data_IF_728987470717
#
_entry.id   IF_728987470717
#
_cell.length_a   1.000
_cell.length_b   1.000
_cell.length_c   1.000
_cell.angle_alpha   90.00
_cell.angle_beta   90.00
_cell.angle_gamma   90.00
#
_symmetry.space_group_name_H-M   'P 1'
#
loop_
_entity.id
_entity.type
_entity.pdbx_description
1 polymer ?
#
# COMPACT_ATOMS: atom_id res chain seq x y z
N UNK A 1 -17.88 -56.53 -20.23
CA UNK A 1 -17.86 -55.59 -20.71
C UNK A 1 -17.32 -55.06 -19.40
N UNK A 2 -16.35 -54.46 -19.08
CA UNK A 2 -15.22 -53.75 -17.95
C UNK A 2 -15.06 -52.89 -18.11
N UNK A 3 -15.71 -51.99 -16.69
CA UNK A 3 -16.05 -50.72 -16.39
C UNK A 3 -14.22 -50.56 -15.88
N UNK A 4 -13.90 -49.44 -16.09
CA UNK A 4 -12.94 -49.17 -15.73
C UNK A 4 -13.20 -47.48 -14.80
N UNK A 5 -12.99 -47.48 -13.82
CA UNK A 5 -13.26 -46.19 -13.19
C UNK A 5 -11.90 -45.33 -12.96
N UNK A 6 -11.87 -44.60 -13.31
CA UNK A 6 -10.70 -43.46 -12.92
C UNK A 6 -10.82 -42.66 -12.02
N UNK A 7 -10.55 -42.98 -11.02
CA UNK A 7 -10.44 -42.14 -9.75
C UNK A 7 -9.68 -41.34 -9.79
N UNK A 8 -9.78 -40.31 -10.14
CA UNK A 8 -8.98 -38.97 -10.18
C UNK A 8 -9.26 -38.07 -8.95
N UNK A 9 -7.66 -39.03 -8.25
CA UNK A 9 -7.52 -38.11 -6.83
C UNK A 9 -6.56 -36.71 -7.08
N UNK A 10 -7.44 -35.79 -7.56
CA UNK A 10 -7.05 -34.45 -7.11
C UNK A 10 -6.60 -33.98 -6.07
N UNK A 11 -5.39 -34.31 -6.18
CA UNK A 11 -4.35 -33.95 -4.56
C UNK A 11 -4.38 -32.40 -4.78
N UNK A 12 -5.28 -31.31 -4.04
CA UNK A 12 -5.44 -29.89 -3.38
C UNK A 12 -4.31 -29.85 -2.90
N UNK A 13 -2.96 -29.66 -3.56
CA UNK A 13 -1.55 -28.77 -3.27
C UNK A 13 -2.09 -27.55 -2.45
N UNK A 14 -2.34 -27.54 -0.96
CA UNK A 14 -2.55 -26.21 -0.75
C UNK A 14 -1.09 -25.82 -0.54
N UNK A 15 -0.79 -24.38 -1.52
CA UNK A 15 0.21 -24.09 -1.68
C UNK A 15 0.30 -23.50 0.04
N UNK A 16 0.25 -23.24 0.57
CA UNK A 16 0.80 -22.43 2.34
C UNK A 16 2.35 -21.34 1.68
N UNK A 17 2.01 -20.50 0.93
CA UNK A 17 2.44 -19.12 0.93
C UNK A 17 2.55 -18.53 2.05
N UNK A 18 3.26 -18.74 2.64
CA UNK A 18 3.61 -18.21 4.38
C UNK A 18 3.03 -16.76 4.15
N UNK A 19 1.78 -16.02 4.08
CA UNK A 19 1.19 -14.88 4.46
C UNK A 19 1.63 -14.80 5.87
N UNK A 20 3.09 -14.23 5.92
CA UNK A 20 3.37 -12.93 6.86
C UNK A 20 2.19 -12.37 7.30
N UNK A 21 1.43 -12.68 8.09
CA UNK A 21 0.09 -11.76 8.79
C UNK A 21 0.82 -9.94 9.01
N UNK A 22 0.43 -9.28 8.47
CA UNK A 22 1.31 -7.88 9.07
C UNK A 22 0.62 -7.77 10.68
N UNK A 23 2.05 -7.43 11.54
CA UNK A 23 2.48 -7.13 12.79
C UNK A 23 0.74 -5.86 12.43
N UNK A 24 0.19 -6.10 13.67
CA UNK A 24 -0.89 -4.92 13.83
C UNK A 24 -0.38 -4.06 14.44
N UNK A 25 0.76 -3.13 14.52
CA UNK A 25 1.12 -2.26 15.40
C UNK A 25 2.15 -1.39 13.85
N UNK A 26 2.63 -2.43 12.67
CA UNK A 26 3.00 -1.69 11.60
C UNK A 26 2.04 -1.14 10.02
N UNK A 27 0.78 -2.12 10.31
CA UNK A 27 -0.67 -1.76 10.13
C UNK A 27 -1.10 -0.20 10.49
N UNK A 28 -1.04 -0.48 11.15
CA UNK A 28 -1.73 1.03 12.64
C UNK A 28 -0.89 2.12 12.16
N UNK A 29 0.33 2.05 11.89
CA UNK A 29 1.20 3.19 12.13
C UNK A 29 1.47 3.95 10.56
N UNK A 30 1.20 2.29 9.65
CA UNK A 30 1.26 2.87 8.26
C UNK A 30 -0.14 3.65 7.92
N UNK A 31 -1.30 3.10 8.66
CA UNK A 31 -2.01 3.55 8.11
C UNK A 31 -2.56 4.89 8.40
N UNK A 32 -1.98 5.50 9.92
CA UNK A 32 -2.39 6.82 10.66
C UNK A 32 -1.38 7.74 9.87
N UNK A 33 -0.52 7.57 9.00
CA UNK A 33 -0.11 8.50 8.27
C UNK A 33 -0.16 8.69 6.63
N UNK A 34 -0.75 6.88 5.85
CA UNK A 34 -1.28 7.48 4.84
C UNK A 34 -2.76 7.75 4.62
N UNK A 35 -3.60 7.77 5.37
CA UNK A 35 -4.94 7.57 5.12
C UNK A 35 -4.86 9.06 4.96
N UNK A 36 -4.46 10.39 6.29
CA UNK A 36 -4.50 11.34 5.52
C UNK A 36 -4.48 12.00 3.80
N UNK A 37 -2.80 11.58 4.00
CA UNK A 37 -2.63 11.42 2.03
C UNK A 37 -3.76 10.84 1.02
N UNK A 38 -4.15 9.81 1.58
CA UNK A 38 -5.37 9.36 0.55
C UNK A 38 -6.70 9.94 0.58
N UNK A 39 -7.00 10.51 2.10
CA UNK A 39 -8.08 11.62 1.76
C UNK A 39 -7.78 12.78 0.98
N UNK A 40 -6.63 13.12 1.07
CA UNK A 40 -6.14 14.43 -0.06
C UNK A 40 -6.61 13.95 -1.37
N UNK A 41 -5.80 12.71 -1.57
CA UNK A 41 -5.98 12.69 -3.43
C UNK A 41 -6.95 12.48 -4.14
N UNK A 42 -8.36 12.05 -3.24
CA UNK A 42 -9.48 11.87 -2.96
C UNK A 42 -10.65 13.23 -3.22
N UNK A 43 -10.34 13.89 -2.24
CA UNK A 43 -10.92 15.08 -2.18
C UNK A 43 -10.26 16.11 -3.49
N UNK A 44 -8.83 15.47 -4.03
CA UNK A 44 -8.09 16.91 -5.04
C UNK A 44 -9.07 16.04 -6.75
N UNK A 45 -9.24 14.81 -6.50
CA UNK A 45 -9.50 14.29 -7.46
C UNK A 45 -10.88 14.52 -7.98
N UNK A 46 -12.24 14.56 -6.43
CA UNK A 46 -13.38 14.91 -6.69
C UNK A 46 -13.13 16.38 -7.71
N UNK A 47 -12.60 17.15 -6.72
CA UNK A 47 -12.45 18.70 -7.48
C UNK A 47 -12.00 19.25 -8.26
N UNK A 48 -10.66 18.35 -8.78
CA UNK A 48 -10.25 18.96 -10.02
C UNK A 48 -10.49 17.88 -10.96
N UNK A 49 -11.01 16.89 -10.82
CA UNK A 49 -11.42 15.70 -12.01
C UNK A 49 -10.31 14.73 -12.43
N UNK A 50 -9.55 15.03 -11.96
CA UNK A 50 -7.65 14.32 -12.47
C UNK A 50 -7.51 14.05 -10.70
N UNK A 51 -6.18 13.18 -11.26
CA UNK A 51 -5.26 12.47 -9.86
C UNK A 51 -4.27 13.80 -9.65
N UNK A 52 -3.15 14.25 -8.99
CA UNK A 52 -2.18 15.29 -8.86
C UNK A 52 -1.20 14.07 -9.74
N UNK A 53 -0.82 15.06 -10.31
CA UNK A 53 0.98 14.56 -10.55
C UNK A 53 1.91 14.50 -9.48
N UNK A 54 1.80 15.49 -8.70
CA UNK A 54 2.81 14.88 -7.50
C UNK A 54 1.87 15.26 -6.24
N UNK A 55 3.17 14.86 -4.63
CA UNK A 55 3.14 14.99 -3.78
C UNK A 55 2.75 16.78 -3.86
N UNK A 56 3.66 17.43 -4.09
CA UNK A 56 4.16 18.95 -4.34
C UNK A 56 2.85 19.49 -4.25
N UNK A 57 2.28 18.92 -5.54
CA UNK A 57 0.73 19.45 -6.56
C UNK A 57 -0.13 19.02 -4.78
N UNK A 58 -0.56 19.07 -4.88
CA UNK A 58 -0.92 17.82 -3.57
C UNK A 58 -1.04 18.46 -2.54
N UNK A 59 0.23 18.71 -1.67
CA UNK A 59 0.31 19.15 -0.72
C UNK A 59 0.06 21.34 -0.92
N UNK A 60 0.41 21.62 -2.12
CA UNK A 60 -0.03 22.88 -3.05
C UNK A 60 -1.98 23.36 -2.72
N UNK A 61 -2.39 22.33 -2.83
CA UNK A 61 -4.13 22.00 -2.81
C UNK A 61 -4.53 21.69 -1.85
N UNK A 62 -3.99 21.05 -0.68
CA UNK A 62 -4.77 20.87 0.36
C UNK A 62 -4.24 21.71 1.70
N UNK A 63 -5.39 21.90 2.56
CA UNK A 63 -5.38 22.90 3.68
C UNK A 63 -4.58 21.85 4.94
N UNK A 64 -4.55 20.73 3.91
CA UNK A 64 -4.00 19.35 5.60
C UNK A 64 -2.78 19.58 5.71
N UNK A 65 -2.41 19.73 6.55
CA UNK A 65 -1.01 19.37 7.03
C UNK A 65 -0.14 17.90 7.00
N UNK A 66 0.03 17.19 5.68
CA UNK A 66 0.33 16.37 5.45
C UNK A 66 2.05 15.88 5.42
N UNK A 67 2.25 15.00 6.77
CA UNK A 67 3.41 14.43 7.05
C UNK A 67 3.39 13.21 6.07
N UNK A 68 4.88 14.04 4.79
CA UNK A 68 4.83 12.81 3.99
C UNK A 68 5.90 12.42 3.49
N UNK A 69 7.13 12.04 4.90
CA UNK A 69 8.12 11.70 5.36
C UNK A 69 8.48 12.04 6.88
N UNK A 70 9.38 11.04 7.44
CA UNK A 70 9.95 11.47 9.07
C UNK A 70 11.25 10.75 9.14
N UNK A 71 12.52 11.82 9.38
CA UNK A 71 13.41 11.46 9.55
C UNK A 71 14.01 11.48 11.17
N UNK A 72 14.93 10.30 11.42
CA UNK A 72 15.21 10.14 13.12
C UNK A 72 16.79 10.49 12.61
N UNK A 73 17.87 11.24 13.96
CA UNK A 73 19.36 11.22 13.80
C UNK A 73 19.44 9.62 13.60
N UNK A 74 19.18 8.93 13.06
CA UNK A 74 19.70 7.37 12.61
C UNK A 74 19.94 7.51 10.74
N UNK A 75 18.66 8.34 10.51
CA UNK A 75 18.57 8.25 9.00
C UNK A 75 17.02 8.47 8.62
N UNK A 76 16.53 8.08 7.90
CA UNK A 76 15.01 8.46 7.07
C UNK A 76 14.60 6.92 8.13
N UNK A 77 13.16 7.47 8.78
CA UNK A 77 12.44 6.28 9.38
C UNK A 77 11.37 5.88 8.53
N UNK A 78 10.58 6.73 7.92
CA UNK A 78 9.71 6.23 6.50
C UNK A 78 9.61 7.27 5.73
N UNK A 79 8.99 7.16 4.55
CA UNK A 79 8.54 8.08 3.40
C UNK A 79 7.24 7.39 2.98
N UNK A 80 6.54 8.10 2.51
CA UNK A 80 5.37 8.24 1.49
C UNK A 80 5.82 8.08 -0.10
N UNK A 81 5.71 7.13 -0.58
CA UNK A 81 6.09 7.18 -2.17
C UNK A 81 4.98 7.69 -2.96
N UNK A 82 4.77 8.29 -3.79
CA UNK A 82 3.34 8.37 -4.98
C UNK A 82 3.48 8.21 -6.34
N UNK A 83 2.80 7.61 -7.03
CA UNK A 83 3.08 7.41 -8.14
C UNK A 83 1.52 7.76 -9.33
N UNK A 84 1.45 8.42 -10.32
CA UNK A 84 -0.05 8.54 -10.78
C UNK A 84 0.20 7.91 -12.28
N UNK A 85 -1.08 7.47 -12.13
CA UNK A 85 -1.14 6.37 -13.32
C UNK A 85 -2.47 7.05 -14.02
N UNK A 86 -1.99 7.36 -15.27
CA UNK A 86 -3.46 8.47 -15.91
C UNK A 86 -4.83 8.43 -15.23
N UNK A 87 -5.65 7.68 -14.36
CA UNK A 87 -6.96 8.02 -14.27
C UNK A 87 -6.35 7.55 -12.31
N UNK A 88 -5.66 6.86 -12.08
CA UNK A 88 -5.52 6.15 -10.67
C UNK A 88 -4.07 6.62 -10.29
N UNK A 89 -4.01 5.90 -8.88
CA UNK A 89 -3.03 6.17 -8.73
C UNK A 89 -2.34 5.63 -7.34
N UNK A 90 -1.10 5.90 -6.97
CA UNK A 90 -0.81 4.48 -6.32
C UNK A 90 0.38 4.93 -5.03
N UNK A 91 0.25 4.72 -4.19
CA UNK A 91 0.95 5.36 -2.89
C UNK A 91 1.69 3.99 -1.89
N UNK A 92 2.81 4.30 -1.68
CA UNK A 92 3.77 3.77 -0.88
C UNK A 92 4.29 4.24 0.26
N UNK A 93 3.60 3.39 1.46
CA UNK A 93 4.25 3.78 3.18
C UNK A 93 5.56 2.80 3.06
N UNK A 94 6.79 3.56 2.89
CA UNK A 94 8.37 3.16 2.77
C UNK A 94 8.98 3.44 4.49
N UNK A 95 8.58 1.69 5.11
CA UNK A 95 9.12 2.18 6.73
C UNK A 95 10.59 1.01 6.41
N UNK A 96 11.84 1.50 7.58
CA UNK A 96 12.95 0.85 7.75
C UNK A 96 12.88 -0.73 7.48
N UNK A 97 11.36 -1.20 8.09
CA UNK A 97 11.22 -2.41 8.05
C UNK A 97 9.94 -3.08 7.30
N UNK A 98 9.37 -2.28 6.92
CA UNK A 98 7.92 -2.49 5.93
C UNK A 98 7.79 -1.81 4.80
N UNK A 99 6.63 -2.14 3.90
CA UNK A 99 6.60 -1.81 2.70
C UNK A 99 4.76 -1.45 2.72
N UNK A 100 4.12 -0.57 2.25
CA UNK A 100 2.76 -0.79 2.76
C UNK A 100 2.02 0.27 1.54
N UNK A 101 1.34 -0.58 0.03
CA UNK A 101 1.36 -0.29 -0.72
C UNK A 101 -0.31 0.08 -0.80
N UNK A 102 -1.04 1.27 -1.70
CA UNK A 102 -2.38 1.57 -1.59
C UNK A 102 -2.61 1.89 -3.30
N UNK A 103 -3.54 1.77 -4.01
CA UNK A 103 -4.05 1.74 -4.90
C UNK A 103 -5.09 2.20 -5.44
N UNK A 104 -5.55 3.52 -5.27
CA UNK A 104 -6.88 4.06 -5.28
C UNK A 104 -7.37 4.25 -4.01
N UNK A 105 -6.59 4.54 -3.43
CA UNK A 105 -7.21 4.04 -1.87
C UNK A 105 -7.58 2.84 -0.95
N UNK A 106 -7.27 2.23 -1.67
CA UNK A 106 -7.56 0.68 -1.31
C UNK A 106 -5.91 -0.14 -0.75
N UNK A 107 -5.88 -1.06 0.32
CA UNK A 107 -4.76 -1.87 0.34
C UNK A 107 -4.14 -2.86 -1.00
N UNK A 108 -2.65 -2.84 -2.07
CA UNK A 108 -3.03 -3.92 -2.45
C UNK A 108 -1.56 -4.58 -2.11
N UNK A 109 -0.83 -3.90 -1.03
CA UNK A 109 0.16 -5.37 -1.03
C UNK A 109 1.18 -4.73 0.01
N UNK A 110 1.90 -5.91 0.48
CA UNK A 110 2.44 -5.48 1.78
C UNK A 110 3.97 -6.19 2.18
N UNK A 111 5.03 -5.97 2.48
CA UNK A 111 5.87 -6.51 2.89
C UNK A 111 6.42 -6.14 4.37
N UNK A 112 7.09 -7.46 4.79
CA UNK A 112 8.33 -6.89 6.36
C UNK A 112 9.37 -7.59 6.27
N UNK A 113 10.71 -6.92 6.09
CA UNK A 113 11.82 -7.20 6.27
C UNK A 113 12.28 -6.63 7.60
N UNK A 114 12.79 -7.18 8.67
CA UNK A 114 13.45 -6.98 9.67
C UNK A 114 14.64 -6.51 9.51
N UNK A 115 15.32 -6.92 8.39
CA UNK A 115 16.94 -6.42 8.08
C UNK A 115 17.52 -5.77 6.89
N UNK A 116 16.49 -4.67 6.66
CA UNK A 116 16.46 -3.44 5.35
C UNK A 116 17.05 -2.45 6.51
#
# INVERSE_FOLDING_TARGET
MKSVQFLIVSTFLLTITGCFTPSPLAKLSAANNLKPVVSAVEEFKEKENRVPETLEELVQNTDKKLKLRHDSDVGRVWSISYRPIDESYELEFNHVHYDLTYLDGEEESWSFNPWR
#
